data_IF_440068389973
#
_entry.id   IF_440068389973
#
_cell.length_a   1.000
_cell.length_b   1.000
_cell.length_c   1.000
_cell.angle_alpha   90.00
_cell.angle_beta   90.00
_cell.angle_gamma   90.00
#
_symmetry.space_group_name_H-M   'P 1'
#
loop_
_entity.id
_entity.type
_entity.pdbx_description
1 polymer ?
#
# COMPACT_ATOMS: atom_id res chain seq x y z
N UNK A 1 -44.47 -3.78 -49.40
CA UNK A 1 -44.41 -3.54 -47.98
C UNK A 1 -43.34 -3.64 -47.61
N UNK A 2 -42.37 -2.67 -47.72
CA UNK A 2 -40.81 -3.26 -47.49
C UNK A 2 -40.81 -3.18 -45.65
N UNK A 3 -40.26 -4.28 -45.52
CA UNK A 3 -39.92 -4.93 -44.37
C UNK A 3 -38.69 -4.38 -44.32
N UNK A 4 -38.14 -3.12 -43.67
CA UNK A 4 -36.68 -2.74 -42.91
C UNK A 4 -36.82 -3.33 -41.50
N UNK A 5 -35.70 -4.20 -41.90
CA UNK A 5 -35.15 -5.27 -41.24
C UNK A 5 -34.24 -4.86 -40.33
N UNK A 6 -34.53 -3.96 -39.19
CA UNK A 6 -33.43 -2.91 -38.19
C UNK A 6 -32.51 -4.41 -37.34
N UNK A 7 -31.20 -4.55 -38.46
CA UNK A 7 -31.26 -5.57 -37.71
C UNK A 7 -29.90 -4.41 -36.53
N UNK A 8 -29.86 -4.86 -35.44
CA UNK A 8 -29.76 -3.98 -34.10
C UNK A 8 -28.20 -4.92 -33.63
N UNK A 9 -27.02 -4.23 -34.62
CA UNK A 9 -26.14 -5.29 -33.95
C UNK A 9 -25.52 -4.61 -32.55
N UNK A 10 -26.11 -5.46 -31.53
CA UNK A 10 -25.94 -5.43 -30.00
C UNK A 10 -23.80 -5.94 -29.76
N UNK A 11 -23.18 -4.26 -30.41
CA UNK A 11 -21.70 -4.45 -30.22
C UNK A 11 -21.60 -4.46 -28.76
N UNK A 12 -21.37 -5.91 -27.96
CA UNK A 12 -20.67 -6.13 -27.13
C UNK A 12 -19.27 -6.11 -27.20
N UNK A 13 -19.47 -4.61 -26.75
CA UNK A 13 -18.09 -4.36 -26.34
C UNK A 13 -17.72 -4.96 -24.81
N UNK A 14 -17.03 -5.66 -25.13
CA UNK A 14 -16.44 -6.18 -23.99
C UNK A 14 -15.30 -5.77 -23.10
N UNK A 15 -15.75 -5.02 -22.38
CA UNK A 15 -14.89 -4.35 -21.23
C UNK A 15 -13.53 -4.96 -20.75
N UNK A 16 -12.75 -4.72 -21.06
CA UNK A 16 -11.28 -5.53 -20.62
C UNK A 16 -11.47 -4.61 -19.28
N UNK A 17 -11.79 -5.39 -18.43
CA UNK A 17 -11.07 -4.65 -16.98
C UNK A 17 -9.82 -5.37 -16.93
N UNK A 18 -8.52 -4.23 -17.27
CA UNK A 18 -7.30 -4.75 -16.83
C UNK A 18 -7.19 -4.87 -15.33
N UNK A 19 -6.77 -6.20 -14.91
CA UNK A 19 -7.07 -6.63 -13.57
C UNK A 19 -5.71 -5.51 -13.08
N UNK A 20 -5.45 -4.94 -11.97
CA UNK A 20 -3.92 -4.26 -11.49
C UNK A 20 -3.49 -5.32 -11.07
N UNK A 21 -1.97 -5.45 -11.52
CA UNK A 21 -1.11 -6.42 -11.17
C UNK A 21 -0.43 -6.01 -10.23
N UNK A 22 -0.94 -6.57 -8.68
CA UNK A 22 0.30 -6.37 -7.45
C UNK A 22 1.56 -6.44 -7.95
N UNK A 23 2.44 -5.51 -7.78
CA UNK A 23 3.95 -6.18 -7.69
C UNK A 23 4.49 -6.62 -6.76
N UNK A 24 6.01 -7.56 -6.98
CA UNK A 24 6.63 -8.35 -5.94
C UNK A 24 6.66 -7.18 -4.54
N UNK A 25 6.54 -7.52 -3.24
CA UNK A 25 6.72 -6.79 -2.36
C UNK A 25 8.07 -6.08 -2.55
N UNK A 26 8.36 -5.10 -2.17
CA UNK A 26 9.86 -4.39 -1.58
C UNK A 26 9.62 -3.69 -0.73
N UNK A 27 10.42 -3.73 0.20
CA UNK A 27 10.84 -2.60 1.36
C UNK A 27 12.36 -1.42 0.67
N UNK A 28 11.90 -0.27 1.28
CA UNK A 28 13.21 0.37 1.26
C UNK A 28 13.54 1.11 2.51
N UNK A 29 13.62 0.07 3.57
CA UNK A 29 13.76 0.87 4.98
C UNK A 29 12.58 1.72 5.63
N UNK A 30 13.29 2.84 6.40
CA UNK A 30 12.48 3.93 6.65
C UNK A 30 12.07 4.88 5.86
N UNK A 31 12.74 4.55 4.05
CA UNK A 31 12.42 5.49 3.23
C UNK A 31 13.25 7.01 3.41
N UNK A 32 12.68 7.77 4.04
CA UNK A 32 13.05 8.91 4.23
C UNK A 32 13.47 9.41 5.30
N UNK A 33 13.54 8.55 6.27
CA UNK A 33 13.86 8.51 8.03
C UNK A 33 15.32 7.71 8.00
N UNK A 34 16.27 7.96 8.39
CA UNK A 34 17.17 7.07 9.01
C UNK A 34 16.77 5.62 9.61
N UNK A 35 17.40 4.44 9.16
CA UNK A 35 17.01 3.01 9.74
C UNK A 35 17.42 2.92 11.32
N UNK A 36 17.78 3.78 11.98
CA UNK A 36 18.41 3.67 13.37
C UNK A 36 19.38 4.43 14.25
N UNK A 37 20.16 4.51 14.82
CA UNK A 37 20.77 5.65 15.67
C UNK A 37 22.20 6.05 14.76
N UNK A 38 23.30 6.31 15.27
CA UNK A 38 24.12 6.12 14.88
C UNK A 38 25.20 5.20 15.60
N UNK A 39 24.68 4.81 16.15
CA UNK A 39 25.51 3.69 17.32
C UNK A 39 24.82 2.40 16.83
N UNK A 40 23.60 2.39 16.25
CA UNK A 40 22.57 1.10 15.99
C UNK A 40 22.66 1.60 14.96
N UNK A 41 22.78 1.57 13.44
CA UNK A 41 21.84 2.13 12.22
C UNK A 41 20.99 1.08 11.94
N UNK A 42 20.59 0.12 12.20
CA UNK A 42 19.19 -0.26 11.76
C UNK A 42 18.53 -0.93 12.85
N UNK A 43 18.75 0.11 13.85
CA UNK A 43 18.03 -0.54 15.45
C UNK A 43 16.40 -0.71 15.18
N UNK A 44 15.77 -0.04 13.79
CA UNK A 44 14.36 0.26 13.85
C UNK A 44 13.69 -0.33 12.50
N UNK A 45 14.45 -0.61 11.67
CA UNK A 45 14.51 -1.12 10.61
C UNK A 45 13.23 -2.09 10.02
N UNK A 46 13.65 -2.87 10.89
CA UNK A 46 12.30 -3.95 11.50
C UNK A 46 10.76 -3.74 11.09
N UNK A 47 11.02 -2.40 12.19
CA UNK A 47 9.40 -1.84 12.03
C UNK A 47 9.19 -1.23 10.71
N UNK A 48 9.80 -0.39 10.62
CA UNK A 48 9.94 0.23 8.83
C UNK A 48 9.37 -1.11 8.10
N UNK A 49 9.93 -2.16 7.77
CA UNK A 49 10.17 -3.17 6.99
C UNK A 49 8.17 -3.83 7.07
N UNK A 50 8.02 -4.18 8.43
CA UNK A 50 6.86 -4.23 8.69
C UNK A 50 5.31 -3.19 8.52
N UNK A 51 5.91 -1.99 8.73
CA UNK A 51 5.03 -1.16 8.54
C UNK A 51 4.69 -0.92 6.59
N UNK A 52 6.07 -0.87 5.90
CA UNK A 52 5.80 -1.39 4.13
C UNK A 52 5.17 -2.31 3.87
N UNK A 53 5.25 -3.16 4.59
CA UNK A 53 4.62 -4.60 4.20
C UNK A 53 3.27 -4.09 4.25
N UNK A 54 2.29 -3.22 4.83
CA UNK A 54 0.86 -3.16 5.20
C UNK A 54 0.67 -1.93 4.04
N UNK A 55 1.73 -0.58 3.80
CA UNK A 55 1.72 0.31 2.92
C UNK A 55 1.84 -0.26 1.49
N UNK A 56 2.53 -1.16 1.03
CA UNK A 56 2.22 -2.61 0.05
C UNK A 56 1.01 -2.61 -0.56
N UNK A 57 1.00 -3.49 0.53
CA UNK A 57 -0.61 -4.05 0.65
C UNK A 57 -1.60 -2.98 0.09
N UNK A 58 -1.97 -2.36 1.02
CA UNK A 58 -3.00 -0.66 0.73
C UNK A 58 -4.51 -1.66 1.42
N UNK A 59 -5.21 -0.63 1.85
CA UNK A 59 -6.35 -1.09 1.98
C UNK A 59 -7.11 0.22 2.32
N UNK A 60 -8.43 0.09 3.35
CA UNK A 60 -9.21 1.12 4.24
C UNK A 60 -8.19 2.15 4.79
N UNK A 61 -8.74 3.61 4.97
CA UNK A 61 -7.84 4.53 5.69
C UNK A 61 -7.83 4.08 7.02
N UNK A 62 -8.98 3.59 7.71
CA UNK A 62 -8.55 2.91 8.71
C UNK A 62 -7.44 1.98 8.99
N UNK A 63 -7.19 0.86 8.15
CA UNK A 63 -6.23 0.13 8.16
C UNK A 63 -4.57 0.99 8.11
N UNK A 64 -4.92 2.01 7.24
CA UNK A 64 -3.42 3.04 7.44
C UNK A 64 -3.53 3.37 8.85
N UNK A 65 -4.44 4.12 9.52
CA UNK A 65 -4.27 4.85 10.89
C UNK A 65 -3.77 3.53 11.52
N UNK A 66 -4.22 2.25 11.63
CA UNK A 66 -3.39 1.56 11.95
C UNK A 66 -2.15 0.34 11.74
N UNK A 67 -1.46 0.87 10.66
CA UNK A 67 -0.61 0.57 10.50
C UNK A 67 0.52 1.80 10.72
N UNK A 68 0.16 3.11 10.78
CA UNK A 68 0.90 4.38 11.17
C UNK A 68 1.17 4.46 12.58
N UNK A 69 0.01 3.73 13.05
CA UNK A 69 -0.18 3.26 14.88
C UNK A 69 0.62 2.07 15.31
N UNK A 70 0.88 0.89 14.75
CA UNK A 70 1.51 -0.01 14.91
C UNK A 70 3.50 0.44 15.04
N UNK A 71 3.25 1.20 13.81
CA UNK A 71 4.66 1.75 13.54
C UNK A 71 5.20 2.79 14.79
N UNK A 72 4.30 3.22 15.26
CA UNK A 72 5.10 4.10 16.46
C UNK A 72 4.75 3.19 17.64
N UNK A 73 4.75 2.44 17.97
CA UNK A 73 4.69 1.15 19.02
C UNK A 73 5.31 0.44 18.53
N UNK A 74 5.70 -0.28 17.82
CA UNK A 74 7.09 -0.99 17.37
C UNK A 74 8.37 -0.13 17.63
N UNK A 75 8.43 1.23 17.57
CA UNK A 75 9.80 2.23 17.80
C UNK A 75 9.99 2.51 19.04
N UNK A 76 8.87 2.46 19.88
CA UNK A 76 8.16 3.18 21.33
C UNK A 76 8.74 1.68 21.92
N UNK A 77 9.00 0.53 21.91
CA UNK A 77 9.31 -0.86 21.99
C UNK A 77 10.71 -1.00 22.26
N UNK A 78 11.21 0.11 21.12
CA UNK A 78 12.77 -0.43 21.09
C UNK A 78 13.41 1.31 21.98
N UNK A 79 12.85 2.01 23.30
CA UNK A 79 13.14 2.66 23.93
C UNK A 79 12.99 4.01 23.16
N UNK A 80 12.58 3.90 21.75
CA UNK A 80 12.76 5.15 20.90
C UNK A 80 11.36 6.03 20.87
N UNK A 81 10.48 6.54 21.79
CA UNK A 81 9.42 7.04 22.09
C UNK A 81 8.94 7.83 21.19
N UNK A 82 9.92 9.25 21.09
CA UNK A 82 9.86 10.28 20.47
C UNK A 82 10.20 9.63 18.90
N UNK A 83 11.08 9.17 18.63
CA UNK A 83 10.77 8.92 17.26
C UNK A 83 10.22 8.27 16.85
N UNK A 84 9.56 7.17 17.65
CA UNK A 84 8.20 6.55 17.00
C UNK A 84 6.94 7.63 16.85
N UNK A 85 6.57 8.66 17.65
CA UNK A 85 5.65 9.65 17.39
C UNK A 85 6.18 10.58 16.19
N UNK A 86 7.53 10.97 15.86
CA UNK A 86 7.90 11.26 14.91
C UNK A 86 7.40 10.85 13.44
N UNK A 87 7.90 9.56 13.38
CA UNK A 87 7.69 8.93 12.34
C UNK A 87 6.29 8.60 11.95
N UNK A 88 5.53 8.43 13.07
CA UNK A 88 4.00 8.45 12.97
C UNK A 88 3.32 9.83 11.73
N UNK A 89 3.83 10.57 12.55
CA UNK A 89 3.02 11.84 12.03
C UNK A 89 3.82 12.19 10.84
N UNK A 90 5.12 11.95 9.98
CA UNK A 90 5.94 11.70 8.92
C UNK A 90 5.00 11.08 8.02
N UNK A 91 4.51 9.58 8.59
CA UNK A 91 3.79 8.95 7.76
C UNK A 91 2.36 9.05 7.38
N UNK A 92 1.95 9.78 8.26
CA UNK A 92 0.74 10.09 8.11
C UNK A 92 0.49 11.49 7.08
N UNK A 93 1.32 12.02 7.34
CA UNK A 93 1.19 12.88 6.07
C UNK A 93 1.93 12.86 4.63
N UNK A 94 2.98 12.45 4.67
CA UNK A 94 3.97 11.86 3.41
C UNK A 94 3.64 10.79 3.40
N UNK A 95 3.04 9.52 3.64
CA UNK A 95 2.68 8.42 3.39
C UNK A 95 1.16 7.91 2.34
N UNK A 96 0.55 8.93 2.23
CA UNK A 96 -0.69 9.46 1.08
C UNK A 96 -1.05 8.76 0.09
N UNK A 97 -1.83 7.85 -0.19
CA UNK A 97 -1.99 7.32 -1.68
C UNK A 97 -1.98 8.67 -2.32
N UNK A 98 -2.43 9.80 -2.28
CA UNK A 98 -2.71 10.95 -3.35
C UNK A 98 -0.93 11.51 -3.94
N UNK A 99 -0.12 11.22 -3.11
CA UNK A 99 0.95 11.29 -4.12
C UNK A 99 1.96 10.08 -4.44
N UNK A 100 2.73 10.71 -5.71
CA UNK A 100 3.24 9.72 -6.69
C UNK A 100 4.43 9.17 -5.96
N UNK A 101 4.49 8.79 -5.03
CA UNK A 101 5.94 8.24 -3.72
C UNK A 101 6.09 6.51 -4.19
N UNK A 102 7.17 6.34 -3.76
CA UNK A 102 7.42 4.84 -3.89
C UNK A 102 7.05 3.43 -2.27
N UNK A 103 6.46 4.90 -1.49
CA UNK A 103 6.37 5.04 0.00
C UNK A 103 5.01 5.60 -0.20
N UNK A 104 4.00 5.33 -1.23
CA UNK A 104 2.83 5.94 -0.57
C UNK A 104 1.62 4.56 0.13
N UNK A 105 0.59 4.99 0.50
CA UNK A 105 -0.39 4.01 1.04
C UNK A 105 -0.95 2.95 -0.46
N UNK A 106 -0.57 1.98 -0.62
CA UNK A 106 -0.94 1.01 -1.42
C UNK A 106 0.30 1.22 -2.96
N UNK A 107 1.63 1.39 -2.22
CA UNK A 107 2.55 1.20 -3.75
C UNK A 107 2.88 0.12 -4.24
N UNK A 108 2.32 -1.17 -3.99
CA UNK A 108 2.50 -2.20 -4.57
C UNK A 108 1.21 -2.34 -5.79
N UNK A 109 0.49 -1.71 -5.56
CA UNK A 109 -0.60 -1.50 -6.71
C UNK A 109 -0.12 -0.44 -7.65
N UNK A 110 -0.43 -0.21 -8.85
CA UNK A 110 -0.70 0.82 -9.93
C UNK A 110 -0.99 2.30 -9.08
N UNK A 111 -0.37 3.18 -10.01
CA UNK A 111 -1.03 4.64 -9.33
C UNK A 111 -2.25 4.97 -10.20
N UNK A 112 -2.97 5.92 -9.65
CA UNK A 112 -3.56 5.43 -8.10
C UNK A 112 -4.33 4.35 -7.92
N UNK A 113 -4.01 4.24 -6.50
CA UNK A 113 -4.29 3.54 -5.33
C UNK A 113 -5.15 3.98 -4.76
N UNK A 114 -6.46 4.36 -4.29
CA UNK A 114 -7.24 5.13 -3.39
C UNK A 114 -7.66 4.16 -2.24
N UNK A 115 -7.92 4.71 -1.02
CA UNK A 115 -8.27 4.08 0.01
C UNK A 115 -9.32 3.02 -0.54
N UNK A 116 -9.62 1.87 0.01
CA UNK A 116 -10.38 0.79 -0.19
C UNK A 116 -10.33 -0.58 0.31
N UNK A 117 -11.04 -1.41 0.48
CA UNK A 117 -11.02 -2.92 0.94
C UNK A 117 -10.68 -3.79 -0.15
N UNK A 118 -9.84 -4.34 0.07
CA UNK A 118 -8.95 -5.53 -0.85
C UNK A 118 -10.31 -6.50 -0.96
N UNK A 119 -10.61 -6.63 -2.24
CA UNK A 119 -11.49 -7.65 -3.02
C UNK A 119 -10.96 -9.12 -2.70
N UNK A 120 -11.80 -10.17 -2.88
CA UNK A 120 -10.99 -11.62 -2.64
C UNK A 120 -9.99 -11.94 -3.66
N UNK A 121 -9.82 -11.66 -4.91
CA UNK A 121 -8.83 -12.05 -5.50
C UNK A 121 -7.48 -10.71 -5.44
N UNK A 122 -7.93 -9.61 -4.99
CA UNK A 122 -6.85 -9.38 -4.50
C UNK A 122 -5.79 -9.04 -3.02
N UNK A 123 -6.83 -9.91 -2.03
CA UNK A 123 -6.41 -10.48 -0.94
C UNK A 123 -5.55 -12.07 -1.47
N UNK A 124 -5.94 -12.71 -2.48
CA UNK A 124 -5.22 -14.05 -3.01
C UNK A 124 -4.08 -13.32 -3.01
N UNK A 125 -4.03 -12.43 -4.25
CA UNK A 125 -2.55 -12.16 -4.75
C UNK A 125 -1.58 -11.41 -3.63
N UNK A 126 -2.09 -10.87 -2.56
CA UNK A 126 -1.19 -10.67 -1.84
C UNK A 126 -0.78 -11.90 -1.20
N UNK A 127 -1.59 -12.15 -0.33
CA UNK A 127 -1.29 -14.10 0.31
C UNK A 127 0.12 -14.91 -1.01
N UNK A 128 -0.46 -14.55 -2.07
CA UNK A 128 0.60 -15.27 -2.82
C UNK A 128 1.95 -15.07 -2.72
N UNK A 129 2.87 -13.39 -3.06
CA UNK A 129 3.16 -12.75 -2.83
C UNK A 129 4.32 -13.05 -1.55
N UNK A 130 3.48 -13.07 -0.42
CA UNK A 130 4.06 -13.27 1.01
C UNK A 130 4.62 -14.89 1.53
N UNK A 131 4.10 -15.89 0.12
CA UNK A 131 4.66 -17.17 0.44
C UNK A 131 5.86 -17.39 -0.34
N UNK A 132 5.93 -16.52 -1.34
CA UNK A 132 7.24 -16.42 -2.25
C UNK A 132 8.57 -16.08 -1.50
#
# INVERSE_FOLDING_TARGET
>A
MKFIVLFIVFFLSSLNVFADTLKPFKSDGCSLFPNGTFEDHDLWQKCCYEHDLKYWQGGTYQQRVEADKALQLCVSDLDEATIGLLMKVGVRFGGSPFFPTNFRWGYGWSYPRMYGELSQSELQRVKQHLRE
#
